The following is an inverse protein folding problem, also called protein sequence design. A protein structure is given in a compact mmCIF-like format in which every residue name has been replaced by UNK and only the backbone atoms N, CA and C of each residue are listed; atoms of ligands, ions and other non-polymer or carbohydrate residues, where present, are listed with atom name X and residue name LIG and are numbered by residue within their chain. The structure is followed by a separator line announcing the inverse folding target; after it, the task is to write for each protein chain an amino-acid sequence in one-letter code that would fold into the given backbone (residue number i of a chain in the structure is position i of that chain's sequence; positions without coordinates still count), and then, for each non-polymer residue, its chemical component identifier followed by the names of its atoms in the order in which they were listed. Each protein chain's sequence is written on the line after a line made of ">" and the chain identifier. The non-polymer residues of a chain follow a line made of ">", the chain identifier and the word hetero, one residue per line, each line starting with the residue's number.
data_IF_832626481993
#
_entry.id   IF_832626481993
#
_cell.length_a   1.000
_cell.length_b   1.000
_cell.length_c   1.000
_cell.angle_alpha   90.00
_cell.angle_beta   90.00
_cell.angle_gamma   90.00
#
_symmetry.space_group_name_H-M   'P 1'
#
loop_
_entity.id
_entity.type
_entity.pdbx_description
1 polymer ?
#
# COMPACT_ATOMS: atom_id res chain seq x y z
N UNK A 1 48.24 -23.49 67.70
CA UNK A 1 47.55 -24.24 67.01
C UNK A 1 46.58 -23.20 66.79
N UNK A 2 46.91 -22.86 65.03
CA UNK A 2 46.66 -21.78 64.42
C UNK A 2 45.91 -22.52 63.29
N UNK A 3 44.33 -22.12 63.33
CA UNK A 3 43.06 -22.37 62.35
C UNK A 3 43.45 -21.21 61.20
N UNK A 4 43.28 -21.84 59.84
CA UNK A 4 43.26 -20.82 58.61
C UNK A 4 41.71 -20.91 58.19
N UNK A 5 41.09 -19.62 58.17
CA UNK A 5 40.11 -19.65 57.23
C UNK A 5 40.22 -19.08 56.05
N UNK A 6 39.95 -20.97 54.94
CA UNK A 6 40.14 -20.22 53.62
C UNK A 6 38.33 -19.87 53.09
N UNK A 7 38.63 -18.45 52.80
CA UNK A 7 37.12 -17.76 52.45
C UNK A 7 37.14 -18.01 50.71
N UNK A 8 36.22 -18.74 50.15
CA UNK A 8 35.83 -18.85 49.23
C UNK A 8 35.07 -17.44 48.50
N UNK A 9 35.36 -17.15 47.67
CA UNK A 9 34.83 -15.93 47.14
C UNK A 9 34.30 -16.61 46.04
N UNK A 10 33.34 -16.58 45.77
CA UNK A 10 32.14 -17.17 44.68
C UNK A 10 32.06 -15.79 43.70
N UNK A 11 32.41 -16.04 42.40
CA UNK A 11 32.49 -14.44 41.57
C UNK A 11 30.93 -15.26 40.57
N UNK A 12 29.83 -14.36 41.13
CA UNK A 12 28.86 -14.54 40.21
C UNK A 12 28.75 -13.57 39.37
N UNK A 13 29.13 -14.53 38.18
CA UNK A 13 28.98 -13.35 36.45
C UNK A 13 27.61 -13.45 35.88
N UNK A 14 26.61 -12.33 36.33
CA UNK A 14 25.87 -11.75 35.95
C UNK A 14 26.05 -11.68 34.23
N UNK A 15 25.21 -13.09 33.19
CA UNK A 15 25.08 -12.81 31.79
C UNK A 15 23.83 -11.81 31.60
N UNK A 16 24.62 -10.43 31.58
CA UNK A 16 23.78 -9.56 31.05
C UNK A 16 23.53 -9.45 29.29
N UNK A 17 22.48 -10.71 29.17
CA UNK A 17 21.74 -10.55 27.74
C UNK A 17 21.63 -9.29 27.42
N UNK A 18 21.90 -8.65 26.44
CA UNK A 18 22.19 -7.55 25.47
C UNK A 18 20.79 -7.71 24.80
N UNK A 19 19.80 -7.22 25.00
CA UNK A 19 18.54 -7.71 23.80
C UNK A 19 19.81 -6.71 23.04
N UNK A 20 20.21 -7.31 21.74
CA UNK A 20 20.62 -6.30 20.72
C UNK A 20 18.94 -6.02 20.11
N UNK A 21 19.15 -4.37 19.82
CA UNK A 21 17.95 -3.58 19.57
C UNK A 21 18.49 -4.01 17.83
N UNK A 22 17.91 -4.68 16.80
CA UNK A 22 17.85 -4.94 15.95
C UNK A 22 17.78 -3.09 15.16
N UNK A 23 18.62 -2.49 14.44
CA UNK A 23 18.09 -1.34 13.93
C UNK A 23 17.45 -1.22 13.38
N UNK A 24 16.21 -0.55 13.21
CA UNK A 24 15.13 -0.42 12.17
C UNK A 24 15.23 -0.68 11.00
N UNK A 25 15.21 -1.45 10.46
CA UNK A 25 15.41 -1.97 8.58
C UNK A 25 14.82 -0.37 8.19
N UNK A 26 14.94 -0.37 6.90
CA UNK A 26 14.66 0.31 6.10
C UNK A 26 13.14 0.35 5.16
N UNK A 27 12.65 1.00 5.54
CA UNK A 27 11.41 1.10 4.54
C UNK A 27 11.74 1.05 2.53
N UNK A 28 11.11 -0.32 1.83
CA UNK A 28 11.37 -0.35 0.88
C UNK A 28 9.90 0.13 0.11
N UNK A 29 10.14 1.02 -1.02
CA UNK A 29 9.00 0.76 -1.33
C UNK A 29 9.38 0.46 -3.49
N UNK A 30 8.65 -0.26 -4.00
CA UNK A 30 9.11 -0.29 -5.07
C UNK A 30 7.59 -0.01 -6.11
N UNK A 31 7.68 0.56 -7.08
CA UNK A 31 6.83 1.53 -8.54
C UNK A 31 6.42 0.09 -9.30
N UNK A 32 5.17 -0.76 -9.65
CA UNK A 32 5.05 -1.18 -10.73
C UNK A 32 4.09 -0.69 -11.28
N UNK A 33 4.11 0.28 -12.06
CA UNK A 33 3.26 0.94 -12.79
C UNK A 33 1.96 1.36 -12.33
N UNK A 34 0.76 2.52 -13.05
CA UNK A 34 0.34 3.11 -12.19
C UNK A 34 -0.72 3.29 -11.22
N UNK A 35 -1.07 2.41 -10.31
CA UNK A 35 -1.39 2.66 -9.06
C UNK A 35 -0.90 1.10 -8.32
N UNK A 36 -0.03 0.67 -8.73
CA UNK A 36 0.44 -0.61 -8.08
C UNK A 36 1.92 -0.73 -7.29
N UNK A 37 2.02 -1.21 -6.35
CA UNK A 37 3.39 -1.02 -5.34
C UNK A 37 3.71 -2.20 -4.75
N UNK A 38 4.80 -2.25 -3.99
CA UNK A 38 5.57 -3.33 -3.36
C UNK A 38 6.26 -2.65 -2.18
N UNK A 39 5.56 -3.25 -0.88
CA UNK A 39 6.39 -2.32 -0.08
C UNK A 39 6.91 -3.34 1.07
N UNK A 40 8.32 -3.21 1.14
CA UNK A 40 8.70 -4.63 2.05
C UNK A 40 9.15 -3.09 3.76
N UNK A 41 8.61 -3.87 4.37
CA UNK A 41 8.54 -3.00 6.02
C UNK A 41 10.60 -3.38 6.50
N UNK A 42 10.49 -2.50 7.34
CA UNK A 42 11.88 -2.63 8.29
C UNK A 42 11.94 -4.34 8.92
N UNK A 43 11.03 -5.07 9.02
CA UNK A 43 11.05 -6.67 9.47
C UNK A 43 10.80 -7.54 8.52
N UNK A 44 11.11 -7.01 7.00
CA UNK A 44 10.84 -7.99 5.99
C UNK A 44 9.44 -8.90 5.35
N UNK A 45 7.97 -7.84 6.15
CA UNK A 45 6.95 -7.75 5.42
C UNK A 45 6.69 -7.16 4.08
N UNK A 46 6.28 -8.18 3.71
CA UNK A 46 5.98 -8.14 1.71
C UNK A 46 3.87 -7.49 1.91
N UNK A 47 4.29 -6.31 1.35
CA UNK A 47 2.64 -5.96 1.13
C UNK A 47 2.73 -5.41 -0.46
N UNK A 48 2.20 -5.78 -1.28
CA UNK A 48 1.46 -5.50 -2.85
C UNK A 48 0.23 -4.76 -2.55
N UNK A 49 0.02 -3.44 -3.20
CA UNK A 49 -0.83 -2.70 -3.28
C UNK A 49 -1.35 -2.57 -5.06
N UNK A 50 -2.80 -2.76 -5.24
CA UNK A 50 -3.39 -2.83 -6.63
C UNK A 50 -2.55 -3.45 -7.26
N UNK A 51 -2.24 -4.46 -7.22
CA UNK A 51 -1.58 -5.28 -8.12
C UNK A 51 -2.15 -5.39 -9.92
N UNK A 52 -2.16 -4.46 -10.57
CA UNK A 52 -2.57 -4.69 -12.43
C UNK A 52 -0.82 -5.10 -12.54
N UNK A 53 -0.25 -5.89 -13.13
CA UNK A 53 1.07 -6.05 -13.41
C UNK A 53 1.16 -6.79 -14.91
N UNK A 54 0.29 -7.96 -15.29
CA UNK A 54 0.78 -8.75 -16.12
C UNK A 54 0.35 -8.17 -17.30
N UNK A 55 -0.97 -7.50 -17.77
CA UNK A 55 -0.96 -6.70 -18.89
C UNK A 55 -1.04 -5.03 -18.89
N UNK A 56 -0.46 -4.43 -17.54
CA UNK A 56 -0.24 -3.21 -17.26
C UNK A 56 0.90 -3.10 -18.05
N UNK A 57 0.84 -1.77 -19.00
CA UNK A 57 2.10 -1.57 -20.06
C UNK A 57 2.92 -0.80 -19.15
N UNK A 58 2.83 -0.45 -18.30
CA UNK A 58 3.77 0.27 -17.43
C UNK A 58 4.53 -0.44 -16.92
N UNK A 59 4.18 -1.82 -16.13
CA UNK A 59 4.98 -2.27 -15.74
C UNK A 59 5.90 -3.48 -16.47
N UNK A 60 7.19 -2.99 -15.50
CA UNK A 60 8.80 -3.73 -16.43
C UNK A 60 9.04 -5.15 -16.53
N UNK A 61 8.78 -5.90 -17.86
CA UNK A 61 8.86 -7.33 -17.79
C UNK A 61 9.20 -8.19 -17.03
N UNK A 62 9.75 -8.03 -15.92
CA UNK A 62 10.28 -9.15 -15.08
C UNK A 62 9.69 -9.02 -14.16
N UNK A 63 8.36 -7.89 -13.74
CA UNK A 63 7.37 -8.38 -12.93
C UNK A 63 5.68 -8.28 -13.50
N UNK A 64 5.89 -8.49 -14.87
CA UNK A 64 4.95 -9.31 -15.43
C UNK A 64 4.87 -10.87 -15.41
N UNK A 65 5.82 -11.73 -14.97
CA UNK A 65 6.22 -12.98 -14.31
C UNK A 65 5.48 -12.51 -12.75
N UNK A 66 4.79 -13.27 -12.15
CA UNK A 66 3.82 -13.16 -10.66
C UNK A 66 5.11 -13.43 -10.05
N UNK A 67 5.65 -14.82 -10.22
CA UNK A 67 6.66 -15.34 -9.53
C UNK A 67 7.52 -14.67 -9.30
N UNK A 68 8.15 -14.21 -10.30
CA UNK A 68 9.01 -13.48 -9.71
C UNK A 68 9.14 -11.85 -9.18
N UNK A 69 8.39 -11.55 -8.72
CA UNK A 69 7.71 -10.72 -7.55
C UNK A 69 8.27 -11.10 -6.83
N UNK A 70 8.17 -12.05 -5.84
CA UNK A 70 9.00 -12.30 -4.85
C UNK A 70 7.58 -13.12 -4.06
N UNK A 71 8.15 -13.11 -2.89
CA UNK A 71 7.59 -13.21 -1.65
C UNK A 71 6.47 -12.15 -1.19
N UNK A 72 4.88 -12.13 -1.00
CA UNK A 72 3.77 -11.51 -0.72
C UNK A 72 3.33 -12.00 0.61
N UNK A 73 3.28 -11.32 1.44
CA UNK A 73 2.45 -11.44 2.65
C UNK A 73 1.49 -10.88 3.00
N UNK A 74 1.15 -9.58 2.10
CA UNK A 74 -0.54 -9.11 1.74
C UNK A 74 -0.74 -8.89 0.85
N UNK A 75 -2.20 -8.23 0.48
CA UNK A 75 -2.67 -7.53 -0.43
C UNK A 75 -3.70 -6.48 -0.27
N UNK A 76 -3.64 -5.60 -0.58
CA UNK A 76 -4.23 -4.55 -0.61
C UNK A 76 -5.20 -4.07 -1.59
N UNK A 77 -6.06 -3.99 -1.95
CA UNK A 77 -7.20 -3.28 -3.55
C UNK A 77 -8.22 -2.40 -2.84
N UNK A 78 -7.60 -1.04 -3.43
CA UNK A 78 -8.40 -0.29 -2.83
C UNK A 78 -9.76 0.29 -3.60
N UNK A 79 -9.97 -0.63 -4.70
CA UNK A 79 -11.55 -0.98 -5.48
C UNK A 79 -11.18 -2.02 -6.33
N UNK A 80 -12.98 -2.04 -7.05
CA UNK A 80 -13.26 -3.09 -8.03
C UNK A 80 -12.22 -2.69 -9.05
N UNK A 81 -12.04 -1.89 -9.69
CA UNK A 81 -11.53 -1.30 -10.82
C UNK A 81 -10.21 -2.37 -11.63
N UNK A 82 -10.37 -2.25 -12.71
CA UNK A 82 -9.55 -3.42 -13.30
C UNK A 82 -8.07 -3.31 -13.26
N UNK A 83 -7.40 -2.75 -13.53
CA UNK A 83 -6.05 -1.41 -13.25
C UNK A 83 -5.41 -1.95 -11.37
N UNK A 84 -6.59 -2.18 -11.11
CA UNK A 84 -6.09 -2.20 -9.30
C UNK A 84 -6.04 -3.89 -8.87
N UNK A 85 -7.51 -4.38 -9.24
CA UNK A 85 -7.82 -6.28 -8.83
C UNK A 85 -7.29 -6.72 -9.58
N UNK A 86 -6.80 -6.63 -10.62
CA UNK A 86 -6.53 -8.17 -11.69
C UNK A 86 -5.92 -8.98 -11.62
N UNK A 87 -4.42 -9.01 -11.27
CA UNK A 87 -3.69 -9.97 -10.55
C UNK A 87 -3.80 -10.16 -8.66
N UNK A 88 -4.65 -9.49 -8.39
CA UNK A 88 -4.75 -9.31 -6.53
C UNK A 88 -5.40 -11.21 -6.53
N UNK A 89 -6.73 -11.78 -7.17
CA UNK A 89 -6.90 -13.54 -6.81
C UNK A 89 -5.88 -13.89 -7.02
N UNK A 90 -4.53 -13.92 -8.26
CA UNK A 90 -3.39 -15.05 -8.28
C UNK A 90 -2.37 -14.99 -7.24
N UNK A 91 -2.24 -13.64 -6.84
CA UNK A 91 -0.87 -13.37 -6.06
C UNK A 91 -1.41 -13.78 -4.72
N UNK A 92 -2.60 -13.77 -4.32
CA UNK A 92 -3.61 -14.64 -3.25
C UNK A 92 -3.41 -15.75 -2.67
N UNK A 93 -3.86 -16.75 -4.09
CA UNK A 93 -3.99 -18.09 -4.20
C UNK A 93 -2.21 -18.88 -3.97
N UNK A 94 -1.58 -17.87 -4.76
CA UNK A 94 0.11 -18.35 -5.03
C UNK A 94 0.86 -18.05 -3.78
N UNK A 95 0.52 -17.36 -2.84
CA UNK A 95 1.44 -17.09 -1.69
C UNK A 95 0.50 -17.25 -0.61
N UNK A 96 -0.60 -17.73 -0.31
CA UNK A 96 -1.59 -17.36 0.65
C UNK A 96 -2.06 -16.64 1.06
N UNK A 97 -1.87 -15.31 0.67
CA UNK A 97 -1.73 -14.32 1.07
C UNK A 97 -3.29 -13.62 1.17
N UNK A 98 -3.65 -13.05 2.58
CA UNK A 98 -4.95 -12.30 2.35
C UNK A 98 -4.93 -11.04 1.60
N UNK A 99 -6.06 -11.21 0.86
CA UNK A 99 -6.47 -9.72 -0.31
C UNK A 99 -7.52 -8.83 1.27
N UNK A 100 -7.04 -7.64 1.91
CA UNK A 100 -8.44 -6.77 2.00
C UNK A 100 -8.23 -5.87 1.48
N UNK A 101 -9.63 -5.62 1.23
CA UNK A 101 -10.35 -4.77 0.17
C UNK A 101 -11.70 -4.03 0.97
N UNK A 102 -12.31 -3.43 0.03
CA UNK A 102 -13.84 -2.72 0.70
C UNK A 102 -14.50 -4.22 0.81
N UNK A 103 -15.15 -3.75 2.19
CA UNK A 103 -15.99 -5.40 2.26
C UNK A 103 -16.86 -5.92 1.46
N UNK A 104 -17.84 -5.04 0.67
CA UNK A 104 -18.68 -5.45 -0.12
C UNK A 104 -17.63 -6.26 -1.67
N UNK A 105 -16.57 -5.33 -1.88
CA UNK A 105 -15.46 -5.78 -2.86
C UNK A 105 -15.18 -7.50 -2.42
N UNK A 106 -14.79 -8.02 -1.65
CA UNK A 106 -13.74 -9.38 -0.88
C UNK A 106 -15.88 -10.61 -0.49
N UNK A 107 -16.59 -9.61 -0.50
CA UNK A 107 -18.07 -10.55 -0.19
C UNK A 107 -18.41 -10.75 -2.03
N UNK A 108 -18.08 -10.06 -2.89
CA UNK A 108 -18.64 -10.30 -4.30
C UNK A 108 -17.65 -11.42 -4.76
N UNK A 109 -16.07 -10.98 -4.48
CA UNK A 109 -14.84 -12.20 -5.06
C UNK A 109 -15.60 -13.46 -4.20
N UNK A 110 -15.82 -13.65 -3.32
CA UNK A 110 -16.18 -14.74 -2.22
C UNK A 110 -17.33 -15.41 -2.54
N UNK A 111 -18.45 -14.68 -2.83
CA UNK A 111 -19.52 -15.10 -3.86
C UNK A 111 -19.92 -15.76 -5.10
N UNK A 112 -18.39 -15.15 -5.77
CA UNK A 112 -18.42 -15.50 -7.17
C UNK A 112 -17.45 -16.49 -6.95
N UNK A 113 -16.79 -17.03 -5.87
CA UNK A 113 -15.53 -17.88 -6.31
C UNK A 113 -14.43 -18.17 -6.46
N UNK A 114 -14.16 -16.54 -6.99
CA UNK A 114 -12.85 -15.65 -7.33
C UNK A 114 -11.77 -15.80 -6.00
N UNK A 115 -12.15 -15.91 -4.90
CA UNK A 115 -11.19 -16.26 -3.82
C UNK A 115 -12.14 -17.09 -2.84
N UNK A 116 -11.25 -17.62 -1.79
CA UNK A 116 -11.72 -18.59 -0.64
C UNK A 116 -11.90 -17.20 0.37
N UNK A 117 -12.88 -17.28 1.41
CA UNK A 117 -13.58 -16.63 2.71
C UNK A 117 -11.83 -16.16 3.23
N UNK A 118 -11.22 -17.27 3.66
CA UNK A 118 -9.82 -16.84 4.27
C UNK A 118 -9.32 -15.69 4.09
N UNK A 119 -9.14 -16.08 2.38
CA UNK A 119 -8.41 -15.13 1.70
C UNK A 119 -8.59 -13.62 1.25
N UNK A 120 -9.87 -13.33 1.64
CA UNK A 120 -11.05 -12.24 1.10
C UNK A 120 -11.34 -11.69 2.51
N UNK A 121 -10.69 -11.47 3.77
CA UNK A 121 -11.47 -10.60 4.23
C UNK A 121 -11.87 -9.67 5.15
N UNK A 122 -12.82 -9.02 5.16
CA UNK A 122 -13.53 -7.63 4.86
C UNK A 122 -12.89 -6.74 5.82
N UNK A 123 -13.11 -5.43 5.41
CA UNK A 123 -12.72 -4.10 5.96
C UNK A 123 -13.65 -3.15 5.70
N UNK A 124 -13.69 -1.80 6.39
CA UNK A 124 -14.24 -0.76 5.82
C UNK A 124 -13.52 0.51 6.24
N UNK A 125 -14.13 1.55 5.44
CA UNK A 125 -13.60 2.82 6.24
C UNK A 125 -13.77 3.30 7.76
N UNK A 126 -12.45 3.95 7.71
CA UNK A 126 -11.92 3.99 9.08
C UNK A 126 -12.41 2.41 9.92
N UNK A 127 -11.84 1.41 9.65
CA UNK A 127 -11.31 0.26 10.19
C UNK A 127 -9.79 0.05 10.11
N UNK A 128 -9.17 -0.14 11.29
CA UNK A 128 -7.56 -0.71 11.30
C UNK A 128 -7.44 -1.93 11.86
N UNK A 129 -6.73 -2.59 10.52
CA UNK A 129 -6.10 -3.73 11.08
C UNK A 129 -4.89 -4.28 11.83
N UNK A 130 -4.22 -5.47 11.95
CA UNK A 130 -2.89 -5.26 11.94
C UNK A 130 -2.70 -6.71 11.70
N UNK A 131 -2.69 -6.42 10.49
CA UNK A 131 -2.36 -8.07 9.77
C UNK A 131 -1.55 -9.16 9.88
N UNK A 132 -0.65 -9.02 10.71
CA UNK A 132 0.62 -9.72 11.17
C UNK A 132 1.34 -10.28 12.38
N UNK A 133 0.51 -11.52 13.21
CA UNK A 133 0.63 -11.47 14.86
C UNK A 133 2.00 -11.42 15.27
N UNK A 134 3.00 -11.88 13.79
CA UNK A 134 4.58 -11.54 14.50
C UNK A 134 5.23 -10.10 14.50
N UNK A 135 4.15 -9.15 14.03
CA UNK A 135 4.50 -7.71 13.40
C UNK A 135 3.37 -6.86 13.60
N UNK A 136 2.73 -6.94 15.20
CA UNK A 136 1.62 -6.29 15.53
C UNK A 136 1.24 -4.81 14.91
N UNK A 137 2.66 -4.32 15.02
CA UNK A 137 2.98 -2.86 14.95
C UNK A 137 2.60 -2.32 13.55
N UNK A 138 2.64 -3.39 12.62
CA UNK A 138 2.10 -2.86 11.71
C UNK A 138 0.53 -2.46 11.27
N UNK A 139 0.00 -1.45 10.56
CA UNK A 139 -1.27 -1.04 11.17
C UNK A 139 -1.63 -0.34 9.68
N UNK A 140 -2.95 -1.26 9.74
CA UNK A 140 -3.68 -0.44 7.70
C UNK A 140 -4.75 -0.47 8.42
N UNK A 141 -5.22 1.13 8.09
CA UNK A 141 -6.41 1.62 8.00
C UNK A 141 -7.12 2.12 6.98
N UNK A 142 -8.09 1.34 6.17
CA UNK A 142 -8.97 2.18 5.27
C UNK A 142 -9.34 3.14 5.20
N UNK A 143 -8.75 4.76 4.39
CA UNK A 143 -9.81 5.78 4.12
C UNK A 143 -10.40 5.91 2.96
N UNK A 144 -11.52 7.11 3.51
CA UNK A 144 -11.90 7.39 2.06
C UNK A 144 -11.47 7.76 1.05
N UNK A 145 -12.03 7.41 -0.41
CA UNK A 145 -11.62 7.85 -1.51
C UNK A 145 -12.89 8.01 -2.12
N UNK A 146 -12.84 9.11 -3.08
CA UNK A 146 -13.84 9.74 -3.97
C UNK A 146 -13.80 9.26 -5.57
N UNK A 147 -14.20 7.97 -5.35
CA UNK A 147 -14.41 7.46 -6.93
C UNK A 147 -15.17 6.11 -7.02
N UNK A 148 -15.53 5.67 -8.05
CA UNK A 148 -16.67 4.53 -8.12
C UNK A 148 -15.86 3.38 -8.56
N UNK A 149 -16.60 2.47 -8.04
CA UNK A 149 -16.19 0.89 -7.91
C UNK A 149 -16.98 0.02 -8.59
N UNK A 150 -16.76 -0.63 -9.49
CA UNK A 150 -17.64 -1.80 -10.24
C UNK A 150 -15.99 -3.15 -10.14
N UNK A 151 -17.05 -4.69 -10.24
CA UNK A 151 -15.98 -5.52 -10.34
C UNK A 151 -16.58 -5.81 -11.67
N UNK A 152 -15.40 -6.18 -12.79
CA UNK A 152 -16.02 -6.81 -14.06
C UNK A 152 -15.27 -8.54 -13.71
N UNK A 153 -16.32 -9.57 -13.65
CA UNK A 153 -15.86 -10.70 -13.87
C UNK A 153 -16.53 -11.42 -15.25
N UNK A 154 -15.31 -11.81 -15.96
CA UNK A 154 -15.57 -13.23 -16.87
C UNK A 154 -16.24 -14.60 -16.46
N UNK A 155 -17.85 -14.91 -16.23
CA UNK A 155 -18.64 -16.21 -16.23
C UNK A 155 -17.82 -17.30 -16.95
N UNK A 156 -17.25 -17.87 -15.98
CA UNK A 156 -16.61 -19.19 -16.80
C UNK A 156 -17.86 -19.90 -17.18
N UNK A 157 -19.29 -20.01 -17.16
CA UNK A 157 -20.18 -20.67 -17.56
C UNK A 157 -20.36 -19.96 -19.41
N UNK A 158 -21.11 -18.89 -18.95
CA UNK A 158 -21.21 -18.35 -20.27
C UNK A 158 -20.29 -17.43 -21.25
N UNK A 159 -18.95 -17.27 -20.54
CA UNK A 159 -17.82 -16.67 -21.19
C UNK A 159 -18.67 -15.25 -21.64
N UNK A 160 -19.02 -14.45 -20.95
CA UNK A 160 -19.73 -12.88 -20.92
C UNK A 160 -19.18 -12.43 -19.54
N UNK A 161 -18.87 -11.07 -19.74
CA UNK A 161 -18.79 -10.14 -18.86
C UNK A 161 -19.46 -9.85 -17.89
N UNK A 162 -19.42 -9.87 -16.52
CA UNK A 162 -20.83 -9.08 -15.82
C UNK A 162 -20.37 -8.06 -15.18
N UNK A 163 -21.04 -7.64 -14.41
CA UNK A 163 -20.47 -6.30 -13.60
C UNK A 163 -21.06 -6.59 -12.39
N UNK A 164 -20.24 -6.18 -11.07
CA UNK A 164 -20.81 -6.87 -9.60
C UNK A 164 -20.52 -5.68 -8.90
N UNK A 165 -20.88 -5.01 -7.70
CA UNK A 165 -20.87 -4.23 -6.58
C UNK A 165 -19.17 -4.34 -6.57
N UNK A 166 -18.07 -3.08 -6.44
CA UNK A 166 -17.11 -3.00 -5.96
C UNK A 166 -17.02 -2.35 -4.66
N UNK A 167 -17.51 -2.53 -4.26
CA UNK A 167 -18.13 -1.80 -2.45
C UNK A 167 -17.66 -0.28 -2.83
N UNK A 168 -17.40 0.59 -1.67
CA UNK A 168 -16.85 1.71 -2.10
C UNK A 168 -15.86 1.92 -2.02
N UNK A 169 -15.13 2.94 -2.94
CA UNK A 169 -13.53 2.48 -2.92
C UNK A 169 -12.54 3.69 -1.73
N UNK A 170 -11.84 3.30 -1.59
CA UNK A 170 -10.58 3.59 -0.08
C UNK A 170 -9.58 3.89 -0.30
N UNK A 171 -8.98 4.75 0.21
CA UNK A 171 -7.46 4.77 0.39
C UNK A 171 -6.54 3.94 1.61
N UNK A 172 -5.40 4.04 1.92
CA UNK A 172 -4.59 3.31 2.81
C UNK A 172 -3.87 3.84 3.59
N UNK A 173 -3.80 3.96 5.03
CA UNK A 173 -2.68 4.42 5.88
C UNK A 173 -2.39 3.35 6.39
N UNK A 174 -1.11 2.86 5.77
CA UNK A 174 0.27 1.81 6.39
C UNK A 174 0.98 3.01 6.99
N UNK A 175 0.82 2.15 8.61
CA UNK A 175 1.95 2.22 9.72
C UNK A 175 2.68 1.11 9.86
N UNK A 176 3.95 1.79 9.24
CA UNK A 176 4.98 0.38 9.35
C UNK A 176 5.50 0.18 10.98
N UNK A 177 6.74 -1.00 11.86
CA UNK A 177 6.76 -0.90 12.82
C UNK A 177 7.54 0.10 13.57
N UNK A 178 8.39 0.91 12.48
CA UNK A 178 9.49 1.91 12.54
C UNK A 178 8.25 3.57 12.61
N UNK A 179 7.20 3.41 12.47
CA UNK A 179 5.97 4.51 12.73
C UNK A 179 6.22 5.45 11.39
N UNK A 180 7.13 4.72 10.63
CA UNK A 180 6.70 5.45 8.93
C UNK A 180 5.23 5.15 8.44
N UNK A 181 4.73 6.21 7.96
CA UNK A 181 3.06 6.18 7.71
C UNK A 181 3.00 6.71 6.03
N UNK A 182 2.89 5.65 5.39
CA UNK A 182 2.10 5.46 4.01
C UNK A 182 0.80 5.86 3.74
N UNK A 183 0.14 7.15 3.27
CA UNK A 183 -0.73 7.15 3.09
C UNK A 183 -1.03 6.99 0.95
N UNK A 184 -1.46 5.75 0.54
CA UNK A 184 -1.98 5.33 -0.85
C UNK A 184 -2.90 5.74 -1.04
N UNK A 185 -3.69 6.61 -1.90
CA UNK A 185 -4.86 7.28 -2.01
C UNK A 185 -5.79 6.62 -2.73
N UNK A 186 -5.54 5.26 -3.58
CA UNK A 186 -6.02 4.74 -4.36
C UNK A 186 -6.25 5.92 -5.66
N UNK A 187 -7.41 5.28 -6.45
CA UNK A 187 -8.16 6.54 -7.26
C UNK A 187 -8.94 7.25 -6.86
N UNK A 188 -8.86 8.68 -6.99
CA UNK A 188 -9.80 9.52 -5.91
C UNK A 188 -9.65 11.08 -7.21
N UNK A 189 -10.88 11.63 -7.17
CA UNK A 189 -10.80 12.93 -7.55
C UNK A 189 -10.72 13.58 -6.28
N UNK A 190 -10.58 14.97 -6.34
CA UNK A 190 -10.12 15.99 -4.72
C UNK A 190 -11.57 16.08 -3.83
N UNK A 191 -11.47 15.91 -2.48
CA UNK A 191 -12.57 15.68 -1.64
C UNK A 191 -12.04 16.41 -0.39
N UNK A 192 -12.72 17.16 1.00
CA UNK A 192 -12.68 17.72 1.64
C UNK A 192 -12.03 17.18 3.02
N UNK A 193 -12.41 15.72 3.20
CA UNK A 193 -11.91 14.83 4.32
C UNK A 193 -10.02 14.66 4.22
N UNK A 194 -9.34 14.89 2.93
CA UNK A 194 -8.33 14.53 2.46
C UNK A 194 -7.13 15.77 3.79
N UNK A 195 -8.21 16.80 3.98
CA UNK A 195 -7.59 17.38 5.12
C UNK A 195 -7.43 16.80 6.62
N UNK A 196 -8.86 16.23 6.88
CA UNK A 196 -9.21 15.47 8.30
C UNK A 196 -8.04 13.96 8.46
N UNK A 197 -7.86 13.16 7.10
CA UNK A 197 -7.20 12.08 7.23
C UNK A 197 -5.79 12.81 7.08
N UNK A 198 -5.85 13.76 6.72
CA UNK A 198 -4.05 14.28 7.05
C UNK A 198 -3.33 14.16 8.03
N UNK A 199 -4.61 15.39 8.88
CA UNK A 199 -4.20 15.88 9.95
C UNK A 199 -4.36 15.36 11.05
N UNK A 200 -5.06 13.85 11.07
CA UNK A 200 -5.37 12.98 11.98
C UNK A 200 -3.76 11.38 11.91
N UNK A 201 -4.22 11.21 10.38
CA UNK A 201 -3.05 10.11 10.49
C UNK A 201 -1.40 10.57 10.19
N UNK A 202 -1.57 11.62 10.14
CA UNK A 202 -0.29 12.67 9.28
C UNK A 202 1.06 11.67 8.60
N UNK A 203 0.41 11.30 7.28
CA UNK A 203 1.62 10.09 6.48
C UNK A 203 2.91 11.08 6.59
N UNK A 204 3.76 10.46 6.11
CA UNK A 204 5.37 10.91 5.57
C UNK A 204 5.18 10.68 4.29
N UNK A 205 4.64 9.89 3.63
CA UNK A 205 4.83 9.45 2.41
C UNK A 205 3.33 9.48 2.00
N UNK A 206 3.02 10.17 0.80
CA UNK A 206 1.43 10.05 -0.38
C UNK A 206 2.18 9.76 -1.33
N UNK A 207 1.34 8.45 -1.92
CA UNK A 207 1.14 8.33 -2.80
C UNK A 207 -0.18 8.43 -4.00
N UNK A 208 0.45 9.46 -5.08
CA UNK A 208 -1.24 10.45 -5.31
C UNK A 208 -1.04 10.49 -6.38
N UNK A 209 -2.24 10.32 -6.81
CA UNK A 209 -3.07 10.18 -8.20
C UNK A 209 -2.76 11.35 -8.95
N UNK A 210 -2.69 11.62 -10.47
CA UNK A 210 -1.79 12.93 -11.09
C UNK A 210 -2.53 12.83 -12.28
N UNK A 211 -2.85 11.45 -12.72
CA UNK A 211 -3.54 11.49 -13.85
C UNK A 211 -4.46 12.28 -14.51
N UNK A 212 -5.56 12.81 -14.09
CA UNK A 212 -6.63 13.60 -14.39
C UNK A 212 -7.91 12.61 -15.31
N UNK A 213 -8.64 13.01 -15.61
CA UNK A 213 -9.80 12.29 -16.36
C UNK A 213 -10.91 11.42 -15.19
N UNK A 214 -9.99 10.60 -14.92
CA UNK A 214 -10.46 9.18 -13.72
C UNK A 214 -10.45 9.88 -12.37
N UNK A 215 -9.29 10.45 -12.40
CA UNK A 215 -8.87 11.21 -10.41
C UNK A 215 -8.06 12.52 -10.63
N UNK A 216 -7.86 13.30 -9.84
CA UNK A 216 -7.33 14.46 -9.25
C UNK A 216 -6.30 13.85 -10.74
N UNK A 217 -6.21 15.59 -11.59
CA UNK A 217 -5.77 15.83 -12.77
C UNK A 217 -4.10 16.66 -11.28
N UNK A 218 -3.34 16.97 -12.09
CA UNK A 218 -2.02 18.18 -11.88
C UNK A 218 -2.54 19.41 -10.48
N UNK A 219 -3.47 19.81 -11.33
CA UNK A 219 -3.68 21.10 -10.37
C UNK A 219 -4.82 20.80 -9.16
N UNK A 220 -5.09 19.83 -9.25
CA UNK A 220 -5.80 19.41 -8.29
C UNK A 220 -5.02 18.64 -7.25
N UNK A 221 -4.24 17.62 -7.79
CA UNK A 221 -3.18 17.17 -6.45
C UNK A 221 -2.16 18.00 -6.22
N UNK A 222 -1.40 19.26 -6.54
CA UNK A 222 -0.67 20.37 -6.52
C UNK A 222 -1.79 20.94 -5.51
N UNK A 223 -3.27 21.19 -5.39
CA UNK A 223 -3.66 21.89 -4.29
C UNK A 223 -3.80 21.16 -3.13
N UNK A 224 -4.43 20.17 -3.44
CA UNK A 224 -4.34 19.50 -2.09
C UNK A 224 -2.92 18.40 -1.41
N UNK A 225 -2.07 18.41 -1.62
CA UNK A 225 -0.75 18.93 -1.50
C UNK A 225 -0.18 20.01 -1.14
N UNK A 226 -0.41 21.25 -1.49
CA UNK A 226 -0.21 22.51 -0.61
C UNK A 226 -1.13 22.65 0.46
N UNK A 227 -2.58 22.68 0.31
CA UNK A 227 -3.26 23.38 1.53
C UNK A 227 -3.92 22.27 2.09
N UNK A 228 -4.28 21.35 1.79
CA UNK A 228 -4.55 20.24 3.10
C UNK A 228 -3.27 18.89 3.27
N UNK A 229 -2.81 18.17 2.52
CA UNK A 229 -2.23 17.55 3.47
C UNK A 229 -0.57 18.09 3.60
N UNK A 230 0.27 18.02 3.08
CA UNK A 230 1.02 19.05 3.36
C UNK A 230 2.17 17.78 3.86
N UNK A 231 2.34 16.40 3.03
CA UNK A 231 3.20 15.85 3.41
C UNK A 231 4.49 16.00 3.42
N UNK A 232 5.88 15.50 4.10
CA UNK A 232 7.10 15.45 3.45
C UNK A 232 7.77 15.08 2.19
N UNK A 233 6.67 14.26 1.91
CA UNK A 233 7.52 12.97 0.13
C UNK A 233 6.31 13.02 -0.29
N UNK A 234 6.00 13.11 -1.40
CA UNK A 234 4.91 12.55 -2.39
C UNK A 234 5.44 12.09 -3.50
N UNK A 235 5.02 10.73 -3.95
CA UNK A 235 5.01 9.84 -5.23
C UNK A 235 3.90 9.94 -6.31
N UNK A 236 3.97 10.79 -7.05
CA UNK A 236 2.81 11.30 -8.11
C UNK A 236 3.07 9.52 -8.82
N UNK A 237 1.47 8.93 -9.06
CA UNK A 237 1.13 7.96 -9.60
C UNK A 237 -0.02 8.21 -10.90
N UNK A 238 -0.56 7.00 -11.38
CA UNK A 238 -1.85 6.71 -11.94
C UNK A 238 -1.90 7.51 -12.77
N UNK A 239 -0.95 7.75 -14.09
CA UNK A 239 -0.55 8.47 -14.82
C UNK A 239 0.73 8.04 -15.95
N UNK A 240 0.05 8.17 -16.93
CA UNK A 240 0.90 7.40 -18.58
C UNK A 240 0.61 6.00 -18.89
N UNK A 241 0.01 5.39 -18.92
CA UNK A 241 -0.70 4.03 -18.78
C UNK A 241 -2.14 4.32 -19.55
N UNK A 242 -2.98 5.10 -19.54
CA UNK A 242 -4.41 5.41 -20.13
C UNK A 242 -4.22 6.71 -20.97
N UNK A 243 -4.06 6.55 -22.34
CA UNK A 243 -4.59 7.85 -22.81
C UNK A 243 -5.44 8.77 -22.92
N UNK A 244 -6.37 8.96 -21.78
CA UNK A 244 -6.94 9.77 -20.91
C UNK A 244 -6.59 10.17 -19.68
N UNK A 245 -5.64 9.34 -19.23
CA UNK A 245 -4.95 9.95 -17.87
C UNK A 245 -3.70 10.72 -18.19
N UNK A 246 -3.66 11.99 -18.62
CA UNK A 246 -2.68 12.47 -19.72
C UNK A 246 -1.55 13.74 -18.60
N UNK A 247 -2.11 13.63 -17.53
CA UNK A 247 -1.59 14.52 -16.46
C UNK A 247 0.05 13.77 -15.95
N UNK A 248 0.99 14.61 -16.09
CA UNK A 248 2.22 14.86 -16.04
C UNK A 248 3.13 15.12 -14.75
N UNK A 249 4.00 14.26 -14.05
CA UNK A 249 4.60 14.91 -13.36
C UNK A 249 5.11 16.50 -13.02
N UNK A 250 5.47 16.76 -14.49
CA UNK A 250 5.84 18.38 -14.67
C UNK A 250 5.26 19.28 -14.84
N UNK A 251 3.31 19.02 -15.14
CA UNK A 251 2.52 19.47 -14.83
C UNK A 251 2.21 19.79 -13.01
N UNK A 252 2.30 18.57 -12.41
CA UNK A 252 2.49 18.48 -11.01
C UNK A 252 2.95 19.70 -10.18
N UNK A 253 4.55 19.26 -10.72
CA UNK A 253 5.89 19.99 -10.27
C UNK A 253 5.41 21.77 -10.97
N UNK A 254 5.15 21.71 -11.60
CA UNK A 254 4.73 22.71 -11.85
C UNK A 254 4.39 23.75 -10.84
N UNK A 255 2.52 22.83 -11.42
CA UNK A 255 1.32 23.33 -10.30
C UNK A 255 1.76 23.37 -9.06
N UNK A 256 2.43 22.86 -8.40
CA UNK A 256 2.98 22.81 -6.51
C UNK A 256 3.58 24.29 -6.10
N UNK A 257 4.91 24.47 -7.72
CA UNK A 257 5.36 26.03 -7.66
C UNK A 257 6.38 25.69 -6.11
N UNK A 258 6.64 26.63 -5.51
CA UNK A 258 7.24 26.73 -4.14
C UNK A 258 6.52 25.92 -2.93
N UNK A 259 7.05 24.65 -2.46
CA UNK A 259 6.59 24.18 -1.62
C UNK A 259 7.74 23.95 -0.79
N UNK A 260 7.34 22.95 1.03
CA UNK A 260 7.89 22.28 1.33
C UNK A 260 8.03 20.76 1.02
N UNK A 261 7.51 20.49 0.00
CA UNK A 261 6.83 18.81 -0.25
C UNK A 261 7.58 18.54 -1.07
N UNK A 262 8.67 17.51 -0.49
CA UNK A 262 9.50 16.81 -1.68
C UNK A 262 8.70 16.38 -2.57
N UNK A 263 9.00 16.30 -4.03
CA UNK A 263 8.72 15.35 -4.70
C UNK A 263 9.88 14.41 -5.62
N UNK A 264 8.88 12.67 -5.50
CA UNK A 264 9.69 12.38 -6.14
C UNK A 264 9.17 11.41 -6.89
N UNK A 265 9.90 11.90 -8.28
CA UNK A 265 9.60 11.34 -9.38
C UNK A 265 10.56 9.96 -9.47
N UNK A 266 9.60 8.77 -9.16
CA UNK A 266 10.23 7.55 -9.37
C UNK A 266 9.40 6.78 -11.06
N UNK A 267 10.15 5.84 -11.47
CA UNK A 267 9.91 5.48 -12.66
C UNK A 267 9.61 3.87 -12.13
N UNK A 268 8.52 3.13 -12.79
CA UNK A 268 8.35 2.06 -12.90
C UNK A 268 9.33 1.04 -12.44
N UNK A 269 9.15 -0.16 -11.75
CA UNK A 269 10.49 -0.93 -11.38
C UNK A 269 11.54 0.15 -10.65
N UNK A 270 11.48 1.30 -10.16
CA UNK A 270 12.68 2.01 -9.31
C UNK A 270 12.55 1.29 -8.05
N UNK A 271 13.30 1.47 -7.04
CA UNK A 271 12.76 1.19 -5.83
C UNK A 271 13.32 2.53 -4.95
N UNK A 272 12.85 3.05 -3.93
CA UNK A 272 13.34 4.16 -2.94
C UNK A 272 13.21 3.11 -1.24
N UNK A 273 14.32 4.04 -0.57
CA UNK A 273 14.34 3.53 0.64
C UNK A 273 13.86 4.84 1.75
N UNK A 274 13.21 4.71 2.83
CA UNK A 274 12.98 5.49 3.60
C UNK A 274 13.54 4.86 5.23
#
# INVERSE_FOLDING_TARGET
>A
MLRSLSAAITLVIALLSGAVLAQPGKTELLWLGQSAFRITSPSGKVIVIDPWLRVNPATPAQYKDLEKLGKVDLILVTHGHFDHIADAPALALMHKARVYAPGDLNQTLTVLGVLPPELAPRMNKSGTIAPFPDAPSIRITAVKAEHSSTFVWKNPLSGKDETHAGGEPVGFIIELENGFRIYHMGDTGLFGDMKFIAEYYRPDLVLMPIGGNFTMGPADAAFATNEWIKPKTVIPMHYGTNPLARGTVAEFTQALGTTNTRVLAVKPGEKVEF
#
